data_IF_298115497198
#
_entry.id   IF_298115497198
#
_cell.length_a   1.000
_cell.length_b   1.000
_cell.length_c   1.000
_cell.angle_alpha   90.00
_cell.angle_beta   90.00
_cell.angle_gamma   90.00
#
_symmetry.space_group_name_H-M   'P 1'
#
loop_
_entity.id
_entity.type
_entity.pdbx_description
1 polymer ?
#
# COMPACT_ATOMS: atom_id res chain seq x y z
N UNK A 1 -56.29 30.00 -25.49
CA UNK A 1 -54.97 30.08 -25.49
C UNK A 1 -54.12 29.66 -26.31
N UNK A 2 -53.17 30.13 -27.81
CA UNK A 2 -52.75 29.28 -29.09
C UNK A 2 -51.71 29.77 -28.86
N UNK A 3 -50.99 28.53 -28.68
CA UNK A 3 -49.25 28.15 -28.39
C UNK A 3 -48.86 28.57 -30.05
N UNK A 4 -48.19 29.87 -30.18
CA UNK A 4 -47.36 30.54 -31.31
C UNK A 4 -46.32 29.17 -31.45
N UNK A 5 -46.24 28.46 -31.97
CA UNK A 5 -45.15 27.43 -32.12
C UNK A 5 -44.31 28.00 -33.27
N UNK A 6 -43.54 29.01 -32.78
CA UNK A 6 -41.97 29.60 -33.81
C UNK A 6 -41.51 28.56 -34.09
N UNK A 7 -41.43 28.61 -35.47
CA UNK A 7 -40.93 27.62 -36.31
C UNK A 7 -39.34 28.20 -36.54
N UNK A 8 -38.13 27.47 -35.88
CA UNK A 8 -36.79 27.85 -36.22
C UNK A 8 -36.16 28.06 -37.33
N UNK A 9 -35.49 28.87 -38.25
CA UNK A 9 -34.80 29.36 -39.12
C UNK A 9 -33.80 27.82 -38.94
N UNK A 10 -33.74 27.79 -40.76
CA UNK A 10 -33.25 26.39 -41.32
C UNK A 10 -31.84 26.70 -40.31
N UNK A 11 -31.22 27.65 -40.62
CA UNK A 11 -29.86 27.80 -39.87
C UNK A 11 -29.79 27.49 -38.46
N UNK A 12 -31.15 28.03 -37.61
CA UNK A 12 -30.91 27.33 -36.45
C UNK A 12 -30.92 26.38 -35.80
N UNK A 13 -31.99 25.59 -36.46
CA UNK A 13 -32.33 24.06 -36.66
C UNK A 13 -30.96 23.49 -36.81
N UNK A 14 -30.18 23.83 -38.36
CA UNK A 14 -28.70 22.78 -38.01
C UNK A 14 -28.01 22.91 -36.87
N UNK A 15 -27.74 24.72 -36.06
CA UNK A 15 -27.05 25.05 -35.12
C UNK A 15 -27.25 24.04 -34.08
N UNK A 16 -28.83 23.79 -33.82
CA UNK A 16 -29.39 23.24 -32.63
C UNK A 16 -29.03 22.06 -32.82
N UNK A 17 -29.07 21.20 -33.80
CA UNK A 17 -28.69 19.58 -33.72
C UNK A 17 -27.40 19.45 -33.85
N UNK A 18 -26.10 20.29 -34.34
CA UNK A 18 -25.03 20.29 -34.31
C UNK A 18 -24.58 20.35 -32.89
N UNK A 19 -25.21 21.27 -31.54
CA UNK A 19 -24.97 21.56 -30.40
C UNK A 19 -25.54 20.53 -29.84
N UNK A 20 -26.74 19.65 -30.21
CA UNK A 20 -26.64 18.40 -28.93
C UNK A 20 -26.39 17.31 -29.61
N UNK A 21 -25.71 16.94 -30.98
CA UNK A 21 -24.66 16.16 -30.95
C UNK A 21 -23.44 16.34 -30.60
N UNK A 22 -22.69 17.56 -30.42
CA UNK A 22 -21.74 17.92 -29.85
C UNK A 22 -21.59 17.89 -28.27
N UNK A 23 -22.79 18.03 -27.31
CA UNK A 23 -23.31 17.61 -26.39
C UNK A 23 -23.11 16.19 -25.61
N UNK A 24 -23.95 15.38 -26.69
CA UNK A 24 -23.95 14.19 -26.14
C UNK A 24 -22.51 13.24 -26.65
N UNK A 25 -21.88 14.28 -27.65
CA UNK A 25 -20.58 13.16 -27.90
C UNK A 25 -19.49 13.70 -27.08
N UNK A 26 -19.63 14.67 -25.77
CA UNK A 26 -18.94 15.29 -25.11
C UNK A 26 -19.60 14.17 -23.53
N UNK A 27 -20.74 14.22 -23.60
CA UNK A 27 -21.02 13.45 -22.83
C UNK A 27 -20.49 11.88 -22.66
N UNK A 28 -20.51 11.26 -23.33
CA UNK A 28 -19.91 10.32 -23.88
C UNK A 28 -18.32 10.00 -23.96
N UNK A 29 -17.99 11.27 -23.88
CA UNK A 29 -16.24 11.27 -23.52
C UNK A 29 -16.10 11.05 -22.17
N UNK A 30 -17.05 11.91 -21.79
CA UNK A 30 -16.81 11.58 -20.33
C UNK A 30 -16.61 10.84 -19.13
N UNK A 31 -18.42 10.25 -19.97
CA UNK A 31 -18.33 8.80 -19.53
C UNK A 31 -17.28 7.65 -19.18
N UNK A 32 -17.08 7.28 -20.50
CA UNK A 32 -15.97 6.45 -20.77
C UNK A 32 -14.17 7.26 -20.17
N UNK A 33 -13.99 7.98 -19.58
CA UNK A 33 -13.00 8.69 -19.11
C UNK A 33 -12.99 8.21 -17.84
N UNK A 34 -14.11 8.29 -17.01
CA UNK A 34 -14.73 8.51 -15.50
C UNK A 34 -14.65 6.67 -15.64
N UNK A 35 -15.48 6.14 -16.52
CA UNK A 35 -15.34 4.76 -16.44
C UNK A 35 -14.25 4.04 -16.46
N UNK A 36 -12.84 4.59 -17.34
CA UNK A 36 -11.67 4.37 -17.51
C UNK A 36 -10.95 4.32 -15.97
N UNK A 37 -11.23 6.01 -15.17
CA UNK A 37 -10.72 5.64 -14.13
C UNK A 37 -11.50 5.22 -12.62
N UNK A 38 -12.33 5.23 -13.07
CA UNK A 38 -12.78 4.04 -11.82
C UNK A 38 -12.45 2.37 -11.98
N UNK A 39 -12.65 1.76 -13.15
CA UNK A 39 -11.91 0.42 -13.74
C UNK A 39 -10.51 0.25 -13.61
N UNK A 40 -9.58 1.25 -13.58
CA UNK A 40 -8.62 1.11 -13.84
C UNK A 40 -7.88 2.40 -13.05
N UNK A 41 -8.07 2.24 -11.79
CA UNK A 41 -7.81 3.26 -10.45
C UNK A 41 -5.91 3.07 -10.65
N UNK A 42 -5.34 4.48 -10.12
CA UNK A 42 -4.56 4.79 -9.69
C UNK A 42 -4.39 5.24 -8.32
N UNK A 43 -2.97 5.04 -7.65
CA UNK A 43 -2.91 5.98 -6.22
C UNK A 43 -1.34 6.68 -6.43
N UNK A 44 -1.47 7.71 -5.95
CA UNK A 44 -0.44 8.41 -6.27
C UNK A 44 0.10 8.77 -4.20
N UNK A 45 1.71 8.44 -4.75
CA UNK A 45 2.81 8.95 -3.20
C UNK A 45 3.24 9.59 -3.19
N UNK A 46 3.50 10.97 -2.73
CA UNK A 46 4.99 11.76 -3.18
C UNK A 46 5.93 12.06 -1.49
N UNK A 47 6.85 12.48 -1.90
CA UNK A 47 7.61 12.99 -1.02
C UNK A 47 8.32 14.33 -1.62
N UNK A 48 8.14 15.78 -0.89
CA UNK A 48 9.38 16.97 -1.00
C UNK A 48 10.14 16.95 -0.38
N UNK A 49 11.35 16.92 -0.95
CA UNK A 49 12.44 17.13 0.16
C UNK A 49 12.51 18.56 0.75
N UNK A 50 12.07 19.64 0.00
CA UNK A 50 12.31 21.11 0.14
C UNK A 50 10.80 21.28 1.70
N UNK A 51 9.81 20.04 1.70
CA UNK A 51 9.11 20.72 2.84
C UNK A 51 8.81 18.82 3.81
N UNK A 52 9.89 18.46 4.15
CA UNK A 52 9.98 17.48 5.03
C UNK A 52 8.98 16.91 5.59
N UNK A 53 8.35 18.06 6.32
CA UNK A 53 7.41 18.10 7.32
C UNK A 53 5.80 18.19 6.60
N UNK A 54 5.82 18.09 5.62
CA UNK A 54 4.35 18.12 4.92
C UNK A 54 3.56 17.10 5.16
N UNK A 55 2.19 17.74 5.35
CA UNK A 55 1.44 16.41 5.77
C UNK A 55 0.83 16.02 4.05
N UNK A 56 1.41 16.74 2.91
CA UNK A 56 0.97 16.07 1.45
C UNK A 56 1.87 15.09 1.14
N UNK A 57 3.10 15.26 2.24
CA UNK A 57 4.05 13.93 1.81
C UNK A 57 3.36 12.44 2.52
N UNK A 58 3.18 11.52 1.24
CA UNK A 58 2.28 10.15 1.58
C UNK A 58 3.66 8.93 1.79
N UNK A 59 4.62 9.23 0.88
CA UNK A 59 5.69 8.07 1.16
C UNK A 59 6.71 8.07 2.22
N UNK A 60 6.45 7.10 3.13
CA UNK A 60 7.59 7.12 4.35
C UNK A 60 8.78 6.66 4.43
N UNK A 61 9.00 6.94 5.95
CA UNK A 61 10.80 6.73 6.08
C UNK A 61 11.68 6.64 5.17
N UNK A 62 11.65 8.14 4.43
CA UNK A 62 12.49 8.28 3.42
C UNK A 62 14.35 8.45 4.19
N UNK A 63 14.94 8.06 3.81
CA UNK A 63 16.16 7.85 4.42
C UNK A 63 17.27 8.02 3.12
N UNK A 64 17.98 9.29 3.28
CA UNK A 64 18.96 9.47 2.45
C UNK A 64 20.34 9.74 3.01
N UNK A 65 21.41 8.31 2.70
CA UNK A 65 22.24 7.90 3.72
C UNK A 65 23.71 7.27 2.85
N UNK A 66 24.86 7.35 2.91
CA UNK A 66 25.59 6.58 2.23
C UNK A 66 25.71 6.48 0.75
N UNK A 67 25.08 7.19 -0.08
CA UNK A 67 24.90 7.60 -1.80
C UNK A 67 23.70 6.48 -2.26
N UNK A 68 22.82 6.16 -0.80
CA UNK A 68 21.25 5.39 -1.02
C UNK A 68 20.18 5.96 -0.72
N UNK A 69 18.94 6.01 -1.28
CA UNK A 69 17.78 6.08 -1.07
C UNK A 69 16.71 5.13 -0.44
N UNK A 70 16.58 5.11 0.77
CA UNK A 70 15.43 4.09 1.11
C UNK A 70 13.86 4.88 1.80
N UNK A 71 12.69 4.37 1.12
CA UNK A 71 11.86 4.70 1.43
C UNK A 71 10.41 3.27 1.36
N UNK A 72 9.65 3.91 1.86
CA UNK A 72 8.37 3.01 1.75
C UNK A 72 7.00 3.56 0.94
N UNK A 73 6.71 3.18 0.34
CA UNK A 73 4.82 3.10 0.28
C UNK A 73 3.96 2.51 0.27
N UNK A 74 2.68 2.48 0.92
CA UNK A 74 2.04 1.23 1.25
C UNK A 74 0.38 1.53 1.10
N UNK A 75 -0.24 0.54 0.25
CA UNK A 75 -1.57 0.75 -0.16
C UNK A 75 -2.20 -1.06 0.07
N UNK A 76 -3.55 -0.73 0.35
CA UNK A 76 -4.25 -2.04 0.49
C UNK A 76 -4.45 -2.61 -0.69
N UNK A 77 -4.86 -1.36 -2.11
CA UNK A 77 -5.13 -2.12 -3.13
C UNK A 77 -4.18 -2.76 -3.88
N UNK A 78 -4.50 -3.66 -4.81
CA UNK A 78 -3.97 -4.23 -6.02
C UNK A 78 -3.83 -3.75 -7.06
N UNK A 79 -2.20 -3.48 -7.46
CA UNK A 79 -1.72 -3.21 -9.01
C UNK A 79 -0.81 -3.54 -9.30
N UNK A 80 -0.94 -3.14 -11.14
CA UNK A 80 -0.13 -4.14 -12.07
C UNK A 80 0.93 -3.32 -11.98
N UNK A 81 1.44 -1.92 -12.13
CA UNK A 81 2.82 -0.99 -12.25
C UNK A 81 2.93 0.02 -11.74
N UNK A 82 3.73 0.34 -11.29
CA UNK A 82 4.59 1.35 -10.65
C UNK A 82 5.33 2.30 -11.28
N UNK A 83 4.78 3.29 -11.41
CA UNK A 83 5.83 4.50 -12.01
C UNK A 83 6.29 5.15 -11.26
N UNK A 84 7.47 5.38 -11.16
CA UNK A 84 8.34 6.02 -10.02
C UNK A 84 9.15 6.99 -10.66
N UNK A 85 8.83 7.95 -10.51
CA UNK A 85 9.73 9.61 -11.34
C UNK A 85 10.42 9.80 -9.86
N UNK A 86 11.60 10.87 -10.41
CA UNK A 86 12.58 11.43 -9.23
C UNK A 86 12.50 12.88 -9.87
N UNK A 87 12.63 13.72 -9.35
CA UNK A 87 12.95 15.34 -9.63
C UNK A 87 14.00 15.51 -8.96
N UNK A 88 14.93 16.14 -9.71
CA UNK A 88 16.55 17.07 -8.93
C UNK A 88 15.81 18.37 -9.24
N UNK A 89 16.66 19.06 -8.07
CA UNK A 89 16.47 20.20 -8.43
C UNK A 89 17.61 21.40 -9.20
N UNK A 90 19.00 20.75 -9.46
CA UNK A 90 20.03 20.86 -10.41
C UNK A 90 19.88 20.02 -11.76
N UNK A 91 20.08 20.46 -12.78
CA UNK A 91 20.67 19.61 -14.42
C UNK A 91 21.52 18.97 -14.32
N UNK A 92 22.46 19.23 -13.58
CA UNK A 92 23.72 18.91 -13.97
C UNK A 92 24.24 17.58 -13.40
N UNK A 93 23.45 16.80 -12.29
CA UNK A 93 23.37 15.26 -12.17
C UNK A 93 22.51 14.39 -12.71
N UNK A 94 23.20 13.24 -13.41
CA UNK A 94 23.04 12.18 -13.80
C UNK A 94 22.31 10.97 -13.06
N UNK A 95 21.04 10.86 -12.99
CA UNK A 95 20.56 9.64 -13.05
C UNK A 95 20.76 8.46 -13.32
N UNK A 96 20.80 8.33 -15.04
CA UNK A 96 20.74 7.62 -16.08
C UNK A 96 21.14 6.47 -15.56
N UNK A 97 20.57 5.29 -15.93
CA UNK A 97 20.65 3.59 -15.48
C UNK A 97 21.24 2.92 -14.22
N UNK A 98 20.68 4.01 -13.13
CA UNK A 98 20.70 3.96 -11.49
C UNK A 98 19.26 3.13 -11.72
N UNK A 99 20.01 1.82 -10.81
CA UNK A 99 19.20 0.70 -10.65
C UNK A 99 18.10 0.91 -9.07
N UNK A 100 16.72 0.53 -9.40
CA UNK A 100 15.82 0.58 -8.83
C UNK A 100 15.31 -0.63 -7.97
N UNK A 101 15.67 -1.11 -6.77
CA UNK A 101 15.58 -2.31 -6.13
C UNK A 101 13.72 -2.05 -5.14
N UNK A 102 13.05 -3.44 -5.29
CA UNK A 102 12.20 -3.32 -4.72
C UNK A 102 12.20 -4.13 -4.25
N UNK A 103 11.19 -4.53 -2.58
CA UNK A 103 10.74 -5.83 -1.94
C UNK A 103 9.06 -4.66 -1.52
N UNK A 104 8.33 -6.08 -1.13
CA UNK A 104 7.12 -6.41 -0.85
C UNK A 104 7.19 -6.88 0.22
N UNK A 105 6.50 -6.77 1.52
CA UNK A 105 5.95 -7.18 2.64
C UNK A 105 5.02 -6.40 3.68
N UNK A 106 5.51 -6.73 4.83
CA UNK A 106 5.12 -5.68 6.37
C UNK A 106 6.21 -5.13 6.71
N UNK A 107 6.40 -3.77 7.11
CA UNK A 107 7.31 -2.75 7.04
C UNK A 107 8.47 -3.25 7.88
N UNK A 108 7.86 -3.94 9.06
CA UNK A 108 8.35 -4.24 10.32
C UNK A 108 8.98 -5.97 9.78
N UNK A 109 8.55 -6.67 9.14
CA UNK A 109 9.72 -7.76 8.37
C UNK A 109 10.60 -7.63 7.86
N UNK A 110 10.85 -5.97 7.07
CA UNK A 110 11.93 -5.52 7.00
C UNK A 110 13.12 -4.97 8.00
N UNK A 111 12.95 -4.83 9.15
CA UNK A 111 13.62 -4.60 10.30
C UNK A 111 14.78 -5.51 10.26
N UNK A 112 16.92 -4.69 10.76
CA UNK A 112 17.63 -5.56 10.70
C UNK A 112 17.54 -6.97 11.58
N UNK A 113 18.28 -7.85 11.52
CA UNK A 113 18.05 -9.35 11.75
C UNK A 113 18.86 -8.54 13.41
N UNK A 114 18.14 -9.02 14.46
CA UNK A 114 18.82 -9.10 15.95
C UNK A 114 19.12 -10.49 16.19
N UNK A 115 19.82 -10.51 17.83
CA UNK A 115 20.25 -11.71 17.86
C UNK A 115 18.94 -12.64 17.75
N UNK A 116 19.18 -14.03 17.88
CA UNK A 116 17.89 -15.09 18.29
C UNK A 116 17.66 -15.06 19.30
N UNK A 117 16.53 -15.79 19.90
CA UNK A 117 15.61 -15.82 20.66
C UNK A 117 15.79 -17.24 21.01
N UNK A 118 16.13 -18.06 22.19
CA UNK A 118 16.01 -18.75 23.02
C UNK A 118 14.52 -19.25 24.07
N UNK A 119 14.06 -17.95 23.97
CA UNK A 119 13.06 -18.24 25.58
C UNK A 119 12.24 -17.19 24.71
N UNK A 120 10.49 -17.29 25.50
CA UNK A 120 9.62 -16.35 24.89
C UNK A 120 9.01 -16.28 26.65
N UNK A 121 9.47 -16.13 27.36
CA UNK A 121 9.09 -15.91 28.70
C UNK A 121 8.16 -14.51 28.76
N UNK A 122 8.28 -13.85 28.01
CA UNK A 122 7.24 -12.47 27.73
C UNK A 122 6.25 -12.39 26.36
N UNK A 123 5.75 -13.49 25.92
CA UNK A 123 5.44 -13.53 24.31
C UNK A 123 3.74 -13.72 24.77
N UNK A 124 3.37 -13.10 25.67
CA UNK A 124 1.89 -12.70 25.81
C UNK A 124 2.13 -11.38 25.36
N UNK A 125 1.23 -11.04 24.27
CA UNK A 125 0.98 -9.66 24.16
C UNK A 125 1.00 -9.70 22.16
N UNK A 126 -0.23 -10.31 21.77
CA UNK A 126 -0.30 -9.84 19.98
C UNK A 126 -2.05 -10.31 20.25
N UNK A 127 -2.54 -10.27 21.27
CA UNK A 127 -3.88 -10.56 21.11
C UNK A 127 -4.72 -8.95 20.16
N UNK A 128 -5.78 -9.97 19.93
CA UNK A 128 -6.79 -9.27 19.19
C UNK A 128 -8.32 -9.53 19.83
N UNK A 129 -8.45 -8.12 20.01
CA UNK A 129 -9.23 -7.89 20.95
C UNK A 129 -10.82 -6.98 20.19
N UNK A 130 -11.99 -7.48 20.52
CA UNK A 130 -12.57 -6.43 19.94
C UNK A 130 -13.54 -5.51 21.26
N UNK A 131 -13.88 -4.39 21.17
CA UNK A 131 -15.15 -4.16 22.12
C UNK A 131 -16.19 -2.28 21.29
N UNK A 132 -16.72 -3.39 21.40
CA UNK A 132 -18.23 -2.33 20.57
C UNK A 132 -17.82 -2.25 19.00
N UNK A 133 -17.58 -1.33 18.06
CA UNK A 133 -17.49 -1.34 17.11
C UNK A 133 -15.84 -1.65 16.09
N UNK A 134 -15.12 -1.47 17.54
CA UNK A 134 -13.56 -1.23 17.35
C UNK A 134 -12.72 -2.50 17.58
N UNK A 135 -11.63 -2.71 16.83
CA UNK A 135 -10.65 -3.58 17.06
C UNK A 135 -9.25 -3.24 17.08
N UNK A 136 -8.78 -3.89 18.48
CA UNK A 136 -7.20 -3.19 19.50
C UNK A 136 -6.16 -4.70 19.16
N UNK A 137 -5.46 -3.77 18.66
CA UNK A 137 -3.90 -5.02 18.76
C UNK A 137 -3.68 -4.82 20.48
N UNK A 138 -3.39 -5.76 21.30
CA UNK A 138 -2.33 -5.58 22.40
C UNK A 138 -1.68 -6.34 22.27
N UNK A 139 -0.15 -5.53 22.53
CA UNK A 139 1.23 -5.64 22.67
C UNK A 139 2.08 -4.70 23.95
N UNK A 140 2.59 -5.48 24.51
CA UNK A 140 3.59 -5.34 25.70
C UNK A 140 2.93 -4.07 26.37
N UNK A 141 1.93 -4.34 27.13
CA UNK A 141 0.85 -3.64 28.14
C UNK A 141 0.69 -2.66 27.32
N UNK A 142 0.57 -2.26 25.90
CA UNK A 142 -0.18 -1.33 25.29
C UNK A 142 -1.16 -2.01 24.15
N UNK A 143 -2.38 -0.76 23.92
CA UNK A 143 -3.64 -1.12 23.12
C UNK A 143 -3.48 -0.29 22.00
N UNK A 144 -3.67 -0.91 20.49
CA UNK A 144 -3.76 -0.13 19.08
C UNK A 144 -4.80 -0.10 18.76
N UNK A 145 -5.75 0.81 18.69
CA UNK A 145 -6.73 0.74 18.12
C UNK A 145 -6.11 0.90 16.16
N UNK A 146 -6.97 0.04 15.91
CA UNK A 146 -6.50 -0.48 14.25
C UNK A 146 -8.03 0.43 13.69
N UNK A 147 -8.05 1.49 12.35
CA UNK A 147 -8.27 2.65 12.14
C UNK A 147 -10.02 1.66 11.40
N UNK A 148 -10.14 0.58 10.41
CA UNK A 148 -10.71 0.18 9.48
C UNK A 148 -10.65 -1.50 9.27
N UNK A 149 -11.47 -2.14 8.81
CA UNK A 149 -11.21 -3.41 7.93
C UNK A 149 -10.58 -3.83 7.51
N UNK A 150 -10.29 -2.16 6.17
CA UNK A 150 -9.39 -2.57 4.91
C UNK A 150 -7.67 -2.59 5.56
N UNK A 151 -7.36 -1.92 6.78
CA UNK A 151 -6.35 -1.40 7.71
C UNK A 151 -5.58 -3.13 8.65
N UNK A 152 -6.78 -3.35 8.99
CA UNK A 152 -6.64 -4.95 9.69
C UNK A 152 -6.30 -5.60 8.96
N UNK A 153 -7.36 -6.27 8.10
CA UNK A 153 -6.59 -7.09 6.82
C UNK A 153 -5.23 -6.80 6.15
N UNK A 154 -4.88 -5.51 5.57
CA UNK A 154 -3.76 -4.97 5.25
C UNK A 154 -2.66 -5.64 5.88
N UNK A 155 -2.94 -5.98 7.24
CA UNK A 155 -2.03 -5.68 8.31
C UNK A 155 -1.83 -7.36 8.73
N UNK A 156 -2.47 -8.17 7.53
CA UNK A 156 -2.26 -9.42 7.71
C UNK A 156 -3.13 -10.28 9.46
N UNK A 157 -3.53 -9.38 9.45
CA UNK A 157 -5.03 -10.16 10.77
C UNK A 157 -5.58 -10.65 10.11
N UNK A 158 -6.45 -11.75 10.65
CA UNK A 158 -7.62 -12.56 10.41
C UNK A 158 -8.91 -12.33 11.55
N UNK A 159 -9.72 -12.39 11.24
CA UNK A 159 -11.09 -11.88 11.96
C UNK A 159 -11.35 -13.15 12.68
N UNK A 160 -11.52 -14.80 12.30
CA UNK A 160 -11.34 -15.65 13.45
C UNK A 160 -10.34 -15.45 14.29
N UNK A 161 -9.42 -14.90 14.55
CA UNK A 161 -8.05 -14.89 15.18
C UNK A 161 -8.84 -13.73 16.59
N UNK A 162 -10.01 -13.04 16.30
CA UNK A 162 -10.57 -12.01 17.37
C UNK A 162 -11.38 -12.30 18.43
N UNK A 163 -10.69 -11.98 19.93
CA UNK A 163 -11.55 -12.36 21.24
C UNK A 163 -12.53 -11.53 21.56
N UNK A 164 -13.32 -11.79 21.78
CA UNK A 164 -14.59 -10.92 22.48
C UNK A 164 -13.87 -9.83 23.76
N UNK A 165 -13.38 -8.33 23.47
CA UNK A 165 -13.11 -7.72 24.44
C UNK A 165 -14.42 -7.65 25.70
N UNK A 166 -15.77 -8.18 25.89
CA UNK A 166 -16.70 -7.45 26.50
C UNK A 166 -16.22 -7.87 28.07
N UNK A 167 -15.32 -8.92 28.34
CA UNK A 167 -14.65 -9.20 29.72
C UNK A 167 -13.37 -8.71 29.34
N UNK A 168 -12.53 -8.13 28.80
CA UNK A 168 -11.55 -7.73 29.00
C UNK A 168 -11.65 -5.72 29.63
N UNK A 169 -10.91 -5.58 30.67
CA UNK A 169 -10.68 -4.42 31.12
C UNK A 169 -9.47 -3.55 30.14
N UNK A 170 -9.77 -3.31 29.32
CA UNK A 170 -9.16 -2.45 28.44
C UNK A 170 -8.64 -1.08 29.17
N UNK A 171 -8.62 -0.79 30.32
CA UNK A 171 -8.30 0.17 30.99
C UNK A 171 -7.03 0.14 31.81
N UNK A 172 -6.35 -1.32 31.77
CA UNK A 172 -5.36 -1.64 32.02
C UNK A 172 -4.43 -1.63 31.26
N UNK A 173 -4.97 -1.30 29.95
CA UNK A 173 -3.15 -0.92 29.10
C UNK A 173 -3.48 0.68 28.36
N UNK A 174 -2.10 0.92 27.91
CA UNK A 174 -1.59 2.16 27.20
C UNK A 174 -2.21 2.27 25.97
N UNK A 175 -2.80 3.06 26.16
CA UNK A 175 -3.73 3.19 24.57
C UNK A 175 -2.37 4.31 24.02
N UNK A 176 -2.32 3.49 22.70
CA UNK A 176 -1.32 4.46 21.32
C UNK A 176 -1.99 4.75 20.51
N UNK A 177 -1.24 5.28 19.52
CA UNK A 177 -2.08 5.87 18.20
C UNK A 177 -2.07 4.73 16.88
N UNK A 178 -3.54 5.49 16.48
CA UNK A 178 -4.28 4.34 15.73
C UNK A 178 -3.48 3.67 14.64
N UNK A 179 -3.58 2.58 14.65
CA UNK A 179 -3.00 1.46 13.55
C UNK A 179 -3.53 2.45 12.14
N UNK A 180 -2.60 2.84 11.11
CA UNK A 180 -3.22 2.37 9.87
C UNK A 180 -2.30 2.19 8.90
N UNK A 181 -2.55 2.00 7.25
CA UNK A 181 -1.70 0.85 6.77
C UNK A 181 -0.64 1.18 6.42
N UNK A 182 0.13 2.30 6.92
CA UNK A 182 1.21 2.83 7.12
C UNK A 182 2.39 2.53 8.41
N UNK A 183 1.53 1.81 9.18
CA UNK A 183 1.99 1.61 10.33
C UNK A 183 2.76 0.64 10.72
N UNK A 184 3.89 0.08 11.45
CA UNK A 184 5.08 -1.30 11.43
C UNK A 184 3.35 -1.64 12.47
N UNK A 185 3.45 -3.32 12.71
CA UNK A 185 2.87 -4.10 13.61
C UNK A 185 3.68 -3.49 15.04
N UNK A 186 3.28 -3.65 16.05
CA UNK A 186 3.26 -3.48 17.60
C UNK A 186 4.48 -4.66 17.79
N UNK A 187 5.84 -4.44 18.59
CA UNK A 187 5.90 -5.32 19.40
C UNK A 187 5.57 -6.17 20.05
N UNK A 188 6.06 -7.69 20.13
CA UNK A 188 5.35 -8.37 20.81
C UNK A 188 5.07 -9.44 19.06
N UNK A 189 4.98 -9.05 18.10
CA UNK A 189 4.27 -9.59 16.72
C UNK A 189 4.89 -10.79 16.35
N UNK A 190 4.57 -11.41 16.06
CA UNK A 190 5.36 -13.03 15.44
C UNK A 190 4.99 -13.27 14.04
N UNK A 191 5.91 -13.12 13.22
CA UNK A 191 6.07 -13.71 11.78
C UNK A 191 6.28 -15.33 11.57
N UNK A 192 5.22 -16.15 10.84
CA UNK A 192 5.55 -17.02 10.68
C UNK A 192 6.03 -17.28 8.84
N UNK A 193 7.00 -17.25 8.14
CA UNK A 193 7.87 -17.76 7.29
C UNK A 193 6.84 -18.84 6.51
N UNK A 194 6.64 -18.56 4.80
CA UNK A 194 6.49 -19.68 4.42
C UNK A 194 7.77 -20.89 3.93
N UNK A 195 8.86 -20.88 4.74
CA UNK A 195 9.56 -22.09 4.93
C UNK A 195 9.96 -22.37 6.59
N UNK A 196 8.50 -22.22 7.55
CA UNK A 196 8.51 -22.25 8.70
C UNK A 196 9.39 -21.90 9.83
N UNK A 197 10.05 -20.73 9.62
CA UNK A 197 11.04 -20.21 10.42
C UNK A 197 9.62 -18.85 10.71
N UNK A 198 10.18 -18.51 12.37
CA UNK A 198 9.54 -17.74 13.04
C UNK A 198 10.17 -16.46 13.96
N UNK A 199 9.37 -14.97 13.25
CA UNK A 199 10.28 -13.92 13.93
C UNK A 199 9.58 -13.58 14.71
N UNK A 200 10.62 -13.05 15.78
CA UNK A 200 9.16 -12.13 16.89
C UNK A 200 10.16 -10.11 16.54
N UNK A 201 9.45 -9.93 16.40
CA UNK A 201 9.01 -8.41 16.34
C UNK A 201 9.61 -7.34 17.81
N UNK A 202 10.32 -6.65 18.39
CA UNK A 202 10.70 -6.27 19.52
C UNK A 202 12.08 -4.96 19.16
N UNK A 203 11.71 -3.40 19.72
CA UNK A 203 12.52 -3.00 19.38
C UNK A 203 13.10 -2.27 18.03
N UNK A 204 11.96 -2.63 17.01
CA UNK A 204 12.33 -2.45 15.65
C UNK A 204 13.33 -3.44 15.15
N UNK A 205 13.70 -4.71 15.28
CA UNK A 205 14.75 -5.58 15.14
C UNK A 205 13.85 -6.57 15.45
N UNK A 206 14.00 -7.84 13.99
CA UNK A 206 13.51 -9.20 14.09
C UNK A 206 14.34 -10.19 14.25
N UNK A 207 13.73 -10.53 15.28
CA UNK A 207 14.81 -11.97 15.75
C UNK A 207 14.29 -13.44 15.29
N UNK A 208 14.99 -14.17 15.22
CA UNK A 208 14.99 -15.95 14.44
C UNK A 208 14.69 -16.11 16.10
N UNK A 209 13.31 -16.99 16.23
CA UNK A 209 13.24 -17.80 16.97
C UNK A 209 13.68 -19.25 16.99
N UNK A 210 14.79 -19.86 17.95
CA UNK A 210 15.28 -21.22 17.97
C UNK A 210 13.86 -21.90 17.96
N UNK A 211 14.60 -23.36 17.61
CA UNK A 211 13.82 -24.85 17.08
C UNK A 211 13.25 -25.09 18.74
N UNK A 212 14.04 -24.82 19.45
CA UNK A 212 13.97 -24.89 21.46
C UNK A 212 12.24 -24.37 21.67
N UNK A 213 12.09 -23.40 21.19
CA UNK A 213 11.12 -22.35 21.44
C UNK A 213 9.66 -22.93 20.43
N UNK A 214 9.73 -24.06 19.31
CA UNK A 214 8.86 -24.38 18.29
C UNK A 214 8.13 -25.04 19.24
N UNK A 215 7.97 -26.06 19.97
CA UNK A 215 7.18 -27.03 20.99
C UNK A 215 6.36 -25.76 21.91
N UNK A 216 6.59 -24.63 22.00
CA UNK A 216 5.80 -23.60 22.62
C UNK A 216 4.97 -22.91 21.88
N UNK A 217 5.57 -22.94 20.59
CA UNK A 217 4.12 -21.97 19.75
C UNK A 217 3.12 -22.40 19.26
N UNK A 218 2.60 -23.67 19.46
CA UNK A 218 1.08 -23.96 19.88
C UNK A 218 0.13 -22.62 20.34
N UNK A 219 1.07 -22.44 21.36
CA UNK A 219 0.18 -21.22 21.96
C UNK A 219 0.48 -19.99 21.31
N UNK A 220 1.09 -19.45 20.33
CA UNK A 220 0.93 -18.40 19.50
C UNK A 220 -0.49 -17.98 19.43
N UNK A 221 -1.16 -16.86 19.45
CA UNK A 221 -2.35 -16.69 19.17
C UNK A 221 -2.08 -15.57 18.14
N UNK A 222 -2.33 -16.01 16.67
CA UNK A 222 -2.23 -15.08 15.23
C UNK A 222 -0.88 -14.60 14.67
N UNK A 223 0.06 -16.00 14.46
CA UNK A 223 1.36 -15.50 13.61
C UNK A 223 0.78 -14.91 12.58
N UNK A 224 1.38 -13.64 12.11
CA UNK A 224 0.98 -12.77 10.72
C UNK A 224 1.95 -13.63 9.58
N UNK A 225 1.17 -14.29 8.42
CA UNK A 225 2.20 -15.37 7.67
C UNK A 225 3.31 -13.96 6.82
N UNK A 226 3.97 -14.75 6.38
CA UNK A 226 4.78 -13.80 5.44
C UNK A 226 5.46 -14.74 4.34
N UNK A 227 6.28 -14.41 3.45
CA UNK A 227 6.85 -14.86 2.36
C UNK A 227 8.42 -14.57 2.83
N UNK A 228 9.32 -15.75 2.98
CA UNK A 228 10.82 -15.37 3.29
C UNK A 228 11.55 -15.10 1.89
N UNK A 229 11.34 -14.60 0.75
CA UNK A 229 11.29 -14.43 -0.67
C UNK A 229 11.08 -12.83 -0.48
N UNK A 230 10.62 -12.33 0.38
CA UNK A 230 10.16 -11.10 0.22
C UNK A 230 11.08 -10.20 0.61
N UNK A 231 12.76 -10.67 1.46
CA UNK A 231 13.54 -10.22 2.11
C UNK A 231 14.66 -10.43 1.13
N UNK A 232 14.69 -10.98 -0.43
CA UNK A 232 15.41 -11.12 -1.46
C UNK A 232 15.49 -9.16 -2.11
N UNK A 233 16.13 -8.68 -2.46
CA UNK A 233 16.27 -7.69 -3.03
C UNK A 233 16.14 -7.59 -4.62
N UNK A 234 15.25 -7.73 -5.57
CA UNK A 234 15.19 -8.24 -7.02
C UNK A 234 15.36 -6.32 -7.55
N UNK A 235 16.42 -5.90 -7.92
CA UNK A 235 16.39 -4.68 -8.98
C UNK A 235 15.50 -5.39 -10.43
N UNK A 236 14.75 -4.30 -10.21
CA UNK A 236 13.01 -4.32 -11.20
C UNK A 236 13.13 -3.20 -12.60
N UNK A 237 13.60 -1.96 -12.32
CA UNK A 237 14.51 -1.14 -13.15
C UNK A 237 15.74 -0.29 -12.80
N UNK A 238 15.68 0.61 -14.82
CA UNK A 238 16.55 1.31 -14.47
C UNK A 238 16.43 2.67 -14.57
N UNK A 239 16.82 3.80 -13.84
CA UNK A 239 16.04 5.19 -13.89
C UNK A 239 16.78 5.87 -15.35
N UNK A 240 15.44 6.14 -16.36
CA UNK A 240 15.72 6.85 -17.32
C UNK A 240 14.91 8.55 -17.43
N UNK A 241 16.08 9.04 -17.91
CA UNK A 241 15.83 10.93 -18.12
C UNK A 241 14.99 10.59 -19.15
N UNK A 242 13.87 11.61 -18.39
CA UNK A 242 12.87 11.83 -19.45
C UNK A 242 13.20 13.24 -20.35
N UNK A 243 12.16 12.57 -21.49
CA UNK A 243 12.73 13.28 -22.95
C UNK A 243 12.47 14.50 -22.76
N UNK A 244 11.39 15.23 -22.47
CA UNK A 244 10.99 16.99 -21.98
C UNK A 244 11.35 17.36 -20.77
N UNK A 245 11.74 16.49 -20.02
CA UNK A 245 12.48 17.70 -18.93
C UNK A 245 14.21 17.21 -18.27
N UNK A 246 14.98 17.63 -18.58
CA UNK A 246 16.24 17.48 -18.12
C UNK A 246 16.91 17.04 -16.60
N UNK A 247 15.59 17.40 -15.62
CA UNK A 247 15.32 16.98 -13.88
C UNK A 247 14.75 15.97 -13.56
N UNK A 248 14.04 15.52 -15.09
CA UNK A 248 12.98 14.00 -14.12
C UNK A 248 13.41 12.79 -15.02
N UNK A 249 13.58 12.12 -13.75
CA UNK A 249 13.98 10.59 -14.36
C UNK A 249 12.67 8.83 -13.81
N UNK A 250 12.26 8.42 -14.74
CA UNK A 250 11.28 7.71 -14.20
C UNK A 250 11.82 6.46 -14.34
N UNK A 251 11.09 5.38 -14.02
CA UNK A 251 11.19 3.84 -13.80
C UNK A 251 9.74 3.14 -13.71
N UNK A 252 9.34 2.08 -14.86
CA UNK A 252 8.65 1.55 -14.39
C UNK A 252 8.83 0.30 -14.44
N UNK A 253 8.04 0.00 -12.77
CA UNK A 253 8.13 -1.24 -12.37
C UNK A 253 6.96 -2.29 -12.74
N UNK A 254 6.83 -3.32 -13.38
CA UNK A 254 6.14 -4.20 -13.09
C UNK A 254 5.97 -5.16 -12.13
N UNK A 255 5.00 -5.38 -11.60
CA UNK A 255 4.55 -5.93 -10.41
C UNK A 255 4.25 -7.08 -10.15
N UNK A 256 4.29 -7.96 -11.41
CA UNK A 256 3.95 -9.28 -11.55
C UNK A 256 4.82 -10.32 -10.79
N UNK A 257 6.34 -9.95 -10.64
CA UNK A 257 6.90 -10.74 -9.70
C UNK A 257 6.43 -10.13 -8.04
N UNK A 258 6.33 -9.76 -7.35
CA UNK A 258 5.93 -8.74 -5.97
C UNK A 258 4.49 -9.60 -5.96
N UNK A 259 3.67 -9.23 -7.13
CA UNK A 259 1.99 -9.80 -6.86
C UNK A 259 1.61 -11.22 -5.64
N UNK A 260 2.75 -12.04 -5.62
CA UNK A 260 2.52 -13.08 -5.04
C UNK A 260 3.19 -13.12 -4.01
N UNK A 261 3.78 -11.96 -3.15
CA UNK A 261 4.36 -11.83 -1.95
C UNK A 261 2.66 -10.87 -0.97
N UNK A 262 2.93 -11.75 0.24
CA UNK A 262 2.38 -11.04 0.96
C UNK A 262 2.94 -10.08 1.90
N UNK A 263 1.68 -8.86 1.92
CA UNK A 263 2.37 -7.62 2.70
C UNK A 263 1.54 -6.78 1.79
N UNK A 264 1.56 -5.13 2.61
CA UNK A 264 0.98 -4.13 1.58
C UNK A 264 2.26 -2.87 1.22
N UNK A 265 3.10 -3.29 2.06
CA UNK A 265 4.32 -2.46 2.18
C UNK A 265 5.37 -2.90 1.01
N UNK A 266 5.74 -1.51 0.00
CA UNK A 266 6.34 -1.90 -0.57
C UNK A 266 8.17 -0.91 -0.16
N UNK A 267 9.34 -1.50 -0.04
CA UNK A 267 10.54 -0.79 0.01
C UNK A 267 11.15 -0.61 -1.25
N UNK A 268 11.65 0.35 -1.22
CA UNK A 268 12.28 1.13 -2.56
C UNK A 268 13.29 1.10 -1.85
N UNK A 269 14.66 0.78 -2.75
CA UNK A 269 16.00 1.10 -2.56
C UNK A 269 16.70 1.64 -4.06
N UNK A 270 17.53 2.57 -3.84
CA UNK A 270 18.29 2.95 -4.88
C UNK A 270 19.62 2.98 -4.43
N UNK A 271 20.55 2.55 -5.03
CA UNK A 271 22.37 3.14 -4.32
C UNK A 271 23.02 3.55 -5.61
N UNK A 272 23.99 3.89 -5.01
CA UNK A 272 25.15 4.38 -5.75
C UNK A 272 24.60 5.65 -6.21
N UNK A 273 23.99 6.73 -5.28
CA UNK A 273 23.77 8.15 -5.58
C UNK A 273 25.22 8.89 -5.89
N UNK A 274 25.08 10.14 -6.72
CA UNK A 274 26.46 10.61 -7.10
C UNK A 274 26.48 11.79 -5.21
N UNK A 275 27.67 12.00 -4.87
CA UNK A 275 27.82 13.09 -4.19
C UNK A 275 27.19 14.41 -4.02
N UNK A 276 27.15 14.61 -4.96
CA UNK A 276 26.44 15.99 -4.93
C UNK A 276 24.78 16.05 -5.65
N UNK A 277 24.21 14.92 -5.09
CA UNK A 277 22.72 14.57 -5.44
C UNK A 277 21.63 15.80 -5.16
N UNK A 278 21.20 16.60 -5.27
CA UNK A 278 20.10 17.25 -4.79
C UNK A 278 18.94 16.80 -5.47
N UNK A 279 18.08 16.37 -4.51
CA UNK A 279 16.43 15.99 -4.41
C UNK A 279 15.59 16.69 -4.22
N UNK A 280 15.05 17.10 -5.51
CA UNK A 280 14.08 17.99 -5.48
C UNK A 280 12.31 17.09 -4.29
N UNK A 281 11.94 16.12 -5.46
CA UNK A 281 10.55 15.49 -5.08
C UNK A 281 10.78 13.95 -5.57
N UNK A 282 10.67 13.23 -4.85
CA UNK A 282 10.11 11.41 -5.58
C UNK A 282 8.62 11.52 -5.18
N UNK A 283 8.08 11.07 -6.71
CA UNK A 283 6.87 10.10 -7.02
C UNK A 283 6.49 9.61 -7.44
N UNK A 284 5.12 8.75 -6.76
CA UNK A 284 5.19 7.01 -7.14
C UNK A 284 3.63 7.00 -7.50
N UNK A 285 3.11 6.44 -8.82
CA UNK A 285 1.82 5.98 -9.41
C UNK A 285 2.01 4.89 -9.10
N UNK A 286 1.34 4.38 -8.28
CA UNK A 286 0.82 2.80 -8.66
C UNK A 286 -0.66 2.74 -9.49
N UNK A 287 -0.55 1.96 -10.33
CA UNK A 287 -1.26 1.99 -11.31
C UNK A 287 -1.99 0.42 -12.14
N UNK A 288 -3.34 0.25 -12.27
CA UNK A 288 -3.77 -0.97 -12.77
C UNK A 288 -3.70 -0.48 -14.72
N UNK A 289 -2.89 -1.70 -15.16
CA UNK A 289 -2.96 -1.90 -16.71
C UNK A 289 -4.43 -2.29 -17.28
N UNK A 290 -4.16 -1.50 -18.53
CA UNK A 290 -5.71 -1.38 -19.11
C UNK A 290 -5.47 -3.21 -19.77
N UNK A 291 -5.80 -3.90 -18.83
CA UNK A 291 -6.18 -5.54 -19.76
C UNK A 291 -7.03 -6.13 -19.19
N UNK A 292 -7.70 -7.36 -19.97
CA UNK A 292 -8.53 -8.19 -19.58
C UNK A 292 -8.97 -8.64 -18.19
N UNK A 293 -7.64 -9.08 -17.46
CA UNK A 293 -7.44 -9.84 -16.11
C UNK A 293 -8.17 -8.84 -15.39
N UNK A 294 -7.34 -7.50 -15.33
CA UNK A 294 -7.64 -6.12 -14.33
C UNK A 294 -9.33 -5.99 -14.36
N UNK A 295 -9.56 -6.25 -15.52
CA UNK A 295 -11.39 -5.47 -15.73
C UNK A 295 -11.87 -6.44 -15.08
N UNK A 296 -12.17 -8.19 -15.61
CA UNK A 296 -12.63 -9.19 -14.87
C UNK A 296 -12.10 -9.63 -13.64
N UNK A 297 -11.14 -8.69 -12.80
CA UNK A 297 -11.18 -8.63 -11.38
C UNK A 297 -11.77 -7.65 -10.72
N UNK A 298 -12.34 -6.63 -11.63
CA UNK A 298 -13.11 -5.03 -11.02
C UNK A 298 -14.20 -6.11 -11.12
N UNK A 299 -14.92 -6.61 -12.24
CA UNK A 299 -15.81 -7.07 -12.67
C UNK A 299 -16.44 -8.28 -11.52
N UNK A 300 -15.98 -8.98 -10.68
CA UNK A 300 -15.82 -9.76 -10.01
C UNK A 300 -15.82 -9.52 -8.77
N UNK A 301 -15.15 -8.39 -8.40
CA UNK A 301 -15.04 -7.98 -6.75
C UNK A 301 -16.01 -6.84 -7.10
N UNK A 302 -16.88 -5.76 -7.71
CA UNK A 302 -18.24 -5.29 -7.78
C UNK A 302 -19.46 -5.89 -7.74
N UNK A 303 -19.32 -7.48 -7.97
CA UNK A 303 -20.20 -8.48 -8.21
C UNK A 303 -20.46 -9.13 -6.59
N UNK A 304 -19.00 -9.22 -6.08
CA UNK A 304 -19.11 -9.51 -4.73
C UNK A 304 -19.63 -8.43 -3.77
N UNK A 305 -19.17 -6.91 -3.62
CA UNK A 305 -19.67 -5.98 -2.84
C UNK A 305 -20.87 -5.99 -3.23
N UNK A 306 -21.48 -5.98 -4.62
CA UNK A 306 -23.10 -6.00 -4.20
C UNK A 306 -23.66 -7.06 -3.86
N UNK A 307 -23.22 -8.68 -3.89
CA UNK A 307 -23.62 -9.60 -3.58
C UNK A 307 -23.98 -9.38 -1.67
N UNK A 308 -22.79 -9.12 -1.25
CA UNK A 308 -22.84 -8.28 0.21
C UNK A 308 -23.50 -7.09 0.77
N UNK A 309 -23.91 -6.18 0.13
CA UNK A 309 -24.92 -5.44 0.26
C UNK A 309 -26.00 -6.06 0.37
N UNK A 310 -26.69 -6.89 -0.59
CA UNK A 310 -28.16 -7.49 -0.61
C UNK A 310 -28.20 -8.69 0.28
N UNK A 311 -27.05 -9.05 1.40
CA UNK A 311 -27.33 -10.13 2.32
C UNK A 311 -26.24 -11.66 1.97
N UNK A 312 -26.19 -11.54 0.50
CA UNK A 312 -25.54 -13.25 -0.04
C UNK A 312 -24.37 -13.04 0.47
N UNK A 313 -24.42 -14.18 1.38
CA UNK A 313 -22.88 -14.48 1.70
C UNK A 313 -22.40 -15.43 0.61
N UNK A 314 -21.38 -15.19 -0.10
CA UNK A 314 -20.62 -15.98 -0.67
C UNK A 314 -19.67 -16.65 -0.24
N UNK A 315 -20.15 -18.23 -0.34
CA UNK A 315 -19.25 -18.99 0.19
C UNK A 315 -17.67 -18.82 -0.70
N UNK A 316 -16.83 -18.54 -0.25
CA UNK A 316 -15.38 -18.55 -1.07
C UNK A 316 -14.81 -19.24 -0.23
#
# INVERSE_FOLDING_TARGET
MKLITKKLNKKDLATYYLGRNLIYFIAIILLVFFSYKIIFPSKQFVFSFAHTNSLKNTITNVILANHSLKFYASTPQEFSKINLEIELNKKNTTLNNKKVSLQKSYKDFFYPKGAPLSDLKNVSENKLVSSGISVFVIGHNKKYPINNPTTFEALGYKWDSIESGEHLDLSKYKKQKLMTINSPHPDGTIFKTDTDKYYYVENSQKRLLSNIVKSKLETIRNPIFVNEKSLNISDVCSLKKEILSAKKYHCLIPIDKTASLIGKDYLFKINNFPNNLDLKQINISFEKSVNKKNLELFISNLKKRILMRFGYETNT
#
